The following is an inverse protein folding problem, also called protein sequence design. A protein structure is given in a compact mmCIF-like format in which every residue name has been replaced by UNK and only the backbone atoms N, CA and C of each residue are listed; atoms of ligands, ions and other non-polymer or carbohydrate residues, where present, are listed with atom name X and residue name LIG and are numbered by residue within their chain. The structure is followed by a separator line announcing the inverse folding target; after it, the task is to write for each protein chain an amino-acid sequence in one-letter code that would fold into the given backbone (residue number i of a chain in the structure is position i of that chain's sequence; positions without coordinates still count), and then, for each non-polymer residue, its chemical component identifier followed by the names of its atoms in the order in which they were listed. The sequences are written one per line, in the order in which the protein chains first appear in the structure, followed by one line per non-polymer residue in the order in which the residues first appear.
data_IF_657524295913
#
_entry.id   IF_657524295913
#
_cell.length_a   1.000
_cell.length_b   1.000
_cell.length_c   1.000
_cell.angle_alpha   90.00
_cell.angle_beta   90.00
_cell.angle_gamma   90.00
#
_symmetry.space_group_name_H-M   'P 1'
#
loop_
_entity.id
_entity.type
_entity.pdbx_description
1 polymer ?
#
# COMPACT_ATOMS: atom_id res chain seq x y z
N UNK A 1 23.14 -3.56 9.33
CA UNK A 1 22.06 -2.76 7.73
C UNK A 1 22.60 -1.39 6.96
N UNK A 2 22.21 -1.89 5.97
CA UNK A 2 22.65 -0.81 4.71
C UNK A 2 21.43 0.08 4.47
N UNK A 3 21.90 0.91 4.10
CA UNK A 3 20.88 2.18 4.09
C UNK A 3 20.83 2.33 2.54
N UNK A 4 20.33 2.55 1.63
CA UNK A 4 19.46 3.45 0.79
C UNK A 4 19.06 4.03 0.21
N UNK A 5 19.67 5.11 -0.67
CA UNK A 5 18.96 6.52 -0.94
C UNK A 5 17.62 6.48 -1.95
N UNK A 6 16.60 7.43 -0.98
CA UNK A 6 15.23 7.14 -2.22
C UNK A 6 14.06 7.15 -1.24
N UNK A 7 12.80 6.21 -1.94
CA UNK A 7 11.75 5.97 -1.25
C UNK A 7 11.35 4.50 -1.56
N UNK A 8 10.18 4.61 -1.52
CA UNK A 8 9.80 3.01 -2.34
C UNK A 8 9.83 2.38 -3.53
N UNK A 9 10.24 3.26 -4.09
CA UNK A 9 10.77 2.93 -5.63
C UNK A 9 12.46 2.91 -6.06
N UNK A 10 12.97 3.34 -4.74
CA UNK A 10 14.48 2.90 -5.19
C UNK A 10 15.17 1.26 -5.71
N UNK A 11 14.26 0.36 -4.67
CA UNK A 11 14.44 -0.92 -5.76
C UNK A 11 13.86 -0.91 -7.25
N UNK A 12 14.05 -2.10 -7.78
CA UNK A 12 13.59 -2.52 -8.64
C UNK A 12 12.45 -3.20 -8.92
N UNK A 13 11.54 -2.72 -9.99
CA UNK A 13 10.65 -3.30 -10.61
C UNK A 13 9.11 -2.50 -9.29
N UNK A 14 9.39 -1.91 -8.52
CA UNK A 14 8.37 -0.95 -7.70
C UNK A 14 8.26 0.59 -8.61
N UNK A 15 6.76 0.87 -8.67
CA UNK A 15 6.18 2.00 -9.18
C UNK A 15 5.41 2.59 -7.78
N UNK A 16 5.20 3.80 -7.59
CA UNK A 16 4.30 4.74 -7.06
C UNK A 16 3.63 5.90 -7.21
N UNK A 17 2.42 6.10 -6.84
CA UNK A 17 2.07 7.51 -7.90
C UNK A 17 0.99 8.33 -6.49
N UNK A 18 0.90 9.04 -6.58
CA UNK A 18 -0.40 9.69 -5.27
C UNK A 18 -1.21 10.65 -6.42
N UNK A 19 -2.34 11.01 -5.89
CA UNK A 19 -3.47 11.51 -7.17
C UNK A 19 -4.06 12.44 -5.82
N UNK A 20 -4.81 13.07 -6.39
CA UNK A 20 -5.80 14.43 -5.89
C UNK A 20 -7.07 13.35 -6.57
N UNK A 21 -8.21 12.67 -5.49
CA UNK A 21 -8.91 12.12 -5.68
C UNK A 21 -10.32 12.90 -5.28
N UNK A 22 -10.35 13.72 -4.22
CA UNK A 22 -10.48 15.23 -3.98
C UNK A 22 -11.99 13.98 -2.94
N UNK A 23 -11.32 13.21 -2.48
CA UNK A 23 -11.76 12.48 -0.67
C UNK A 23 -11.67 13.52 0.39
N UNK A 24 -10.40 14.35 0.46
CA UNK A 24 -9.40 15.37 0.94
C UNK A 24 -10.42 16.66 0.30
N UNK A 25 -10.00 17.61 0.83
CA UNK A 25 -10.25 19.00 0.20
C UNK A 25 -8.97 19.03 -1.53
N UNK A 26 -9.47 19.73 -2.26
CA UNK A 26 -8.93 20.33 -3.21
C UNK A 26 -7.25 20.37 -3.33
N UNK A 27 -6.70 20.19 -4.31
CA UNK A 27 -5.12 20.12 -4.15
C UNK A 27 -4.10 19.66 -3.40
N UNK A 28 -4.91 18.51 -2.92
CA UNK A 28 -4.34 17.00 -1.72
C UNK A 28 -4.05 16.04 -2.37
N UNK A 29 -2.78 15.74 -2.43
CA UNK A 29 -2.97 13.78 -2.50
C UNK A 29 -3.71 13.37 -1.63
N UNK A 30 -4.81 12.24 -1.78
CA UNK A 30 -5.90 11.32 -0.84
C UNK A 30 -5.81 10.21 -1.59
N UNK A 31 -5.60 9.68 -2.35
CA UNK A 31 -5.00 8.35 -3.37
C UNK A 31 -3.90 8.04 -3.66
N UNK A 32 -3.08 6.91 -3.48
CA UNK A 32 -1.46 6.45 -3.93
C UNK A 32 -1.83 5.02 -3.68
N UNK A 33 -1.22 4.70 -4.92
CA UNK A 33 -1.11 3.04 -5.40
C UNK A 33 0.79 2.95 -5.39
N UNK A 34 1.05 1.91 -4.68
CA UNK A 34 2.07 1.56 -4.49
C UNK A 34 2.16 0.09 -5.53
N UNK A 35 2.61 -0.29 -6.45
CA UNK A 35 3.08 -1.19 -7.60
C UNK A 35 4.73 -2.28 -8.07
N UNK A 36 4.16 -3.39 -7.78
CA UNK A 36 5.25 -3.76 -8.46
C UNK A 36 4.99 -4.99 -9.88
N UNK A 37 6.17 -4.41 -10.66
CA UNK A 37 5.91 -5.29 -11.68
C UNK A 37 5.47 -6.05 -12.22
N UNK A 38 5.72 -7.09 -11.29
CA UNK A 38 5.67 -8.62 -11.02
C UNK A 38 4.79 -8.70 -10.13
N UNK A 39 3.76 -9.73 -9.43
CA UNK A 39 3.73 -10.22 -8.26
C UNK A 39 4.39 -11.09 -7.53
N UNK A 40 4.60 -10.59 -6.37
CA UNK A 40 5.68 -10.49 -5.47
C UNK A 40 5.49 -11.64 -3.71
N UNK A 41 6.22 -11.38 -3.56
CA UNK A 41 5.79 -12.19 -1.91
C UNK A 41 5.91 -11.51 -0.96
N UNK A 42 4.96 -11.33 -0.24
CA UNK A 42 4.74 -10.18 0.51
C UNK A 42 3.95 -10.72 1.80
N UNK A 43 4.60 -10.14 3.14
CA UNK A 43 4.06 -9.74 4.29
C UNK A 43 3.08 -9.05 5.06
N UNK A 44 2.22 -9.02 6.11
CA UNK A 44 1.39 -7.87 6.82
C UNK A 44 1.56 -8.27 8.13
N UNK A 45 1.04 -7.39 8.88
CA UNK A 45 0.60 -7.52 10.05
C UNK A 45 -0.22 -6.52 10.60
N UNK A 46 -1.43 -6.75 11.21
CA UNK A 46 -2.57 -5.44 11.36
C UNK A 46 -2.90 -5.45 12.91
N UNK A 47 -3.46 -4.59 13.06
CA UNK A 47 -3.61 -3.98 14.43
C UNK A 47 -4.37 -5.38 15.32
N UNK A 48 -4.14 -4.94 16.50
CA UNK A 48 -5.03 -5.97 17.50
C UNK A 48 -6.43 -5.73 18.13
N UNK A 49 -6.57 -4.08 17.81
CA UNK A 49 -7.77 -3.44 17.90
C UNK A 49 -9.09 -4.93 17.58
N UNK A 50 -9.72 -5.05 18.53
CA UNK A 50 -11.23 -5.38 18.65
C UNK A 50 -12.19 -4.69 16.94
N UNK A 51 -12.10 -3.00 17.44
CA UNK A 51 -12.60 -2.42 16.44
C UNK A 51 -11.47 -2.24 15.46
N UNK A 52 -12.05 -2.27 13.75
CA UNK A 52 -11.11 -2.27 12.94
C UNK A 52 -11.74 -1.77 11.85
N UNK A 53 -10.62 -1.35 10.89
CA UNK A 53 -11.58 -0.93 9.58
C UNK A 53 -11.88 -2.20 8.69
N UNK A 54 -13.03 -1.97 7.48
CA UNK A 54 -13.48 -2.89 6.90
C UNK A 54 -12.07 -3.62 6.23
N UNK A 55 -10.78 -2.09 5.57
CA UNK A 55 -9.97 -2.56 4.82
C UNK A 55 -9.37 -3.69 5.36
N UNK A 56 -8.95 -4.08 6.45
CA UNK A 56 -8.26 -5.11 7.03
C UNK A 56 -8.68 -6.68 6.84
N UNK A 57 -9.72 -6.64 6.38
CA UNK A 57 -10.77 -7.69 5.89
C UNK A 57 -10.49 -8.15 4.75
N UNK A 58 -10.18 -7.37 3.71
CA UNK A 58 -9.84 -7.62 2.54
C UNK A 58 -8.44 -7.56 2.19
N UNK A 59 -7.90 -7.12 3.07
CA UNK A 59 -6.28 -7.49 3.06
C UNK A 59 -5.43 -8.38 3.64
N UNK A 60 -6.62 -9.17 4.79
CA UNK A 60 -5.90 -10.65 4.96
C UNK A 60 -6.30 -11.45 4.23
N UNK A 61 -7.25 -11.39 3.57
CA UNK A 61 -7.85 -12.28 2.36
C UNK A 61 -6.82 -12.46 1.33
N UNK A 62 -6.82 -10.73 0.81
CA UNK A 62 -5.93 -10.86 -0.41
C UNK A 62 -4.32 -11.60 -0.29
N UNK A 63 -4.17 -11.82 0.91
CA UNK A 63 -2.71 -11.79 1.46
C UNK A 63 -2.73 -13.53 1.87
N UNK A 64 -3.37 -14.16 1.90
CA UNK A 64 -3.70 -15.53 2.46
C UNK A 64 -2.69 -16.95 1.62
N UNK A 65 -2.37 -16.27 0.36
CA UNK A 65 -1.35 -17.04 -0.17
C UNK A 65 0.30 -16.53 -0.38
N UNK A 66 0.50 -15.24 0.61
CA UNK A 66 1.58 -14.55 0.40
C UNK A 66 2.09 -13.70 -0.31
N UNK A 67 0.97 -13.69 -1.25
CA UNK A 67 1.46 -12.44 -2.73
C UNK A 67 0.57 -11.41 -2.92
N UNK A 68 1.46 -10.08 -3.87
CA UNK A 68 0.54 -9.46 -3.61
C UNK A 68 1.26 -8.65 -4.92
N UNK A 69 0.46 -7.58 -5.60
CA UNK A 69 1.15 -7.16 -6.67
C UNK A 69 0.77 -5.91 -6.30
N UNK A 70 -0.06 -5.01 -5.95
CA UNK A 70 -0.22 -3.51 -6.11
C UNK A 70 -0.92 -3.37 -4.12
N UNK A 71 -0.62 -2.17 -3.46
CA UNK A 71 -1.18 -2.12 -2.33
C UNK A 71 -2.05 -0.11 -2.90
N UNK A 72 -3.58 -0.65 -2.43
CA UNK A 72 -4.07 0.96 -2.82
C UNK A 72 -4.26 1.53 -1.67
N UNK A 73 -3.77 2.44 -0.96
CA UNK A 73 -3.85 3.68 0.22
C UNK A 73 -4.64 5.08 -0.29
N UNK A 74 -5.79 4.99 0.81
CA UNK A 74 -6.59 6.67 0.57
C UNK A 74 -6.27 7.05 1.96
N UNK A 75 -6.41 8.15 2.22
CA UNK A 75 -6.21 9.84 3.19
C UNK A 75 -7.85 10.21 2.62
N UNK A 76 -8.10 10.38 4.25
CA UNK A 76 -9.58 11.58 4.53
C UNK A 76 -9.20 11.93 5.49
#
# INVERSE_FOLDING_TARGET
MKVIEGGITAPQGFLAQGVCAEIKYKNRRDVAVIYSALPCTAAAVYTTNVVHAACLDVCRSHLENGRAQAIVVNSG
#
